data_IF_158195013065
#
_entry.id   IF_158195013065
#
_cell.length_a   1.000
_cell.length_b   1.000
_cell.length_c   1.000
_cell.angle_alpha   90.00
_cell.angle_beta   90.00
_cell.angle_gamma   90.00
#
_symmetry.space_group_name_H-M   'P 1'
#
loop_
_entity.id
_entity.type
_entity.pdbx_description
1 polymer ?
#
# COMPACT_ATOMS: atom_id res chain seq x y z
N UNK A 1 16.01 -14.90 29.42
CA UNK A 1 14.63 -14.93 28.84
C UNK A 1 14.45 -13.74 27.67
N UNK A 2 14.71 -14.11 26.58
CA UNK A 2 14.82 -13.07 25.47
C UNK A 2 13.42 -12.89 24.78
N UNK A 3 12.96 -12.23 25.24
CA UNK A 3 11.30 -12.16 24.40
C UNK A 3 11.59 -11.57 23.09
N UNK A 4 12.29 -12.17 21.90
CA UNK A 4 12.44 -11.69 20.74
C UNK A 4 11.35 -11.27 19.92
N UNK A 5 10.34 -10.35 19.77
CA UNK A 5 9.57 -10.04 18.75
C UNK A 5 10.49 -9.91 17.30
N UNK A 6 10.86 -11.49 16.90
CA UNK A 6 11.59 -11.36 15.21
C UNK A 6 10.93 -10.16 14.56
N UNK A 7 10.36 -8.88 14.63
CA UNK A 7 10.34 -8.19 13.40
C UNK A 7 10.62 -8.44 12.27
N UNK A 8 9.64 -8.44 11.04
CA UNK A 8 10.11 -8.69 9.45
C UNK A 8 11.36 -7.35 9.58
N UNK A 9 12.29 -7.77 9.41
CA UNK A 9 13.73 -7.30 8.98
C UNK A 9 13.50 -6.47 7.32
N UNK A 10 13.35 -5.21 7.67
CA UNK A 10 13.00 -4.70 5.55
C UNK A 10 13.96 -3.34 5.61
N UNK A 11 14.42 -2.74 4.00
CA UNK A 11 14.97 -2.15 4.12
C UNK A 11 14.47 -0.82 2.64
N UNK A 12 14.61 -0.16 2.71
CA UNK A 12 13.81 1.18 1.46
C UNK A 12 15.19 1.30 1.02
N UNK A 13 14.56 1.60 -0.54
CA UNK A 13 15.44 1.80 -1.66
C UNK A 13 14.54 2.52 -3.14
N UNK A 14 15.58 3.01 -3.98
CA UNK A 14 14.61 3.31 -4.61
C UNK A 14 15.18 2.28 -6.21
N UNK A 15 14.73 3.31 -7.35
CA UNK A 15 14.98 2.26 -8.83
C UNK A 15 16.63 2.89 -8.50
N UNK A 16 16.99 2.27 -10.21
CA UNK A 16 18.50 2.22 -10.23
C UNK A 16 18.66 3.92 -10.81
N UNK A 17 19.68 4.08 -10.60
CA UNK A 17 20.34 5.58 -11.38
C UNK A 17 19.32 5.38 -13.43
N UNK A 18 19.38 6.42 -13.42
CA UNK A 18 18.92 7.12 -14.85
C UNK A 18 17.41 6.78 -15.31
N UNK A 19 16.38 6.36 -14.42
CA UNK A 19 15.16 6.61 -14.65
C UNK A 19 14.20 7.64 -14.13
N UNK A 20 13.28 7.92 -14.55
CA UNK A 20 12.24 8.91 -14.21
C UNK A 20 12.18 9.23 -12.62
N UNK A 21 11.58 10.24 -12.30
CA UNK A 21 11.02 10.63 -11.21
C UNK A 21 12.31 10.10 -9.86
N UNK A 22 13.59 10.61 -10.06
CA UNK A 22 14.58 10.24 -9.26
C UNK A 22 14.41 11.31 -7.64
N UNK A 23 13.78 12.17 -7.82
CA UNK A 23 13.74 12.83 -6.71
C UNK A 23 12.61 12.56 -5.51
N UNK A 24 11.27 12.53 -6.45
CA UNK A 24 10.45 11.95 -6.12
C UNK A 24 10.34 10.71 -5.21
N UNK A 25 11.07 9.94 -5.81
CA UNK A 25 11.27 8.29 -5.65
C UNK A 25 12.52 8.46 -4.38
N UNK A 26 13.40 9.37 -4.02
CA UNK A 26 14.13 9.60 -3.08
C UNK A 26 13.45 10.07 -1.59
N UNK A 27 12.28 10.96 -2.13
CA UNK A 27 11.56 11.89 -0.98
C UNK A 27 10.51 10.65 -0.56
N UNK A 28 9.83 9.78 -1.43
CA UNK A 28 9.35 8.99 -0.76
C UNK A 28 10.16 8.14 -0.16
N UNK A 29 11.00 7.32 -0.55
CA UNK A 29 11.82 6.53 0.17
C UNK A 29 12.49 7.12 1.58
N UNK A 30 13.20 8.10 1.67
CA UNK A 30 13.45 9.15 2.95
C UNK A 30 12.17 9.07 3.65
N UNK A 31 10.68 8.91 3.49
CA UNK A 31 10.09 9.27 4.16
C UNK A 31 9.24 7.84 4.58
N UNK A 32 9.27 7.14 3.90
CA UNK A 32 9.09 5.96 4.14
C UNK A 32 9.89 4.79 5.45
N UNK A 33 11.48 5.09 5.11
CA UNK A 33 12.36 4.76 5.78
C UNK A 33 11.90 5.48 7.30
N UNK A 34 11.80 6.94 7.24
CA UNK A 34 12.03 7.50 8.37
C UNK A 34 10.37 7.21 9.40
N UNK A 35 8.88 7.11 8.31
CA UNK A 35 8.12 6.19 9.19
C UNK A 35 7.86 5.06 9.75
N UNK A 36 8.70 4.20 8.82
CA UNK A 36 8.83 2.66 9.56
C UNK A 36 10.09 2.59 10.55
N UNK A 37 11.27 3.36 10.49
CA UNK A 37 12.41 2.87 11.38
C UNK A 37 13.03 1.90 10.88
N UNK A 38 13.42 1.66 9.39
CA UNK A 38 13.61 1.06 8.55
C UNK A 38 15.08 1.94 7.79
N UNK A 39 16.11 1.38 7.86
CA UNK A 39 17.42 1.73 6.78
C UNK A 39 16.69 2.16 5.48
N UNK A 40 17.05 3.27 4.78
CA UNK A 40 17.07 3.76 3.87
C UNK A 40 18.60 3.43 2.51
N UNK A 41 18.63 2.91 1.96
CA UNK A 41 19.94 2.06 1.26
C UNK A 41 19.90 2.81 -0.51
N UNK A 42 21.08 3.09 -0.32
CA UNK A 42 21.24 3.27 -1.89
C UNK A 42 21.10 2.21 -2.83
N UNK A 43 20.64 2.60 -4.20
CA UNK A 43 19.90 1.51 -4.83
C UNK A 43 21.59 1.03 -5.33
N UNK A 44 22.11 2.25 -6.07
CA UNK A 44 23.24 2.13 -6.84
C UNK A 44 23.40 0.89 -8.32
N UNK A 45 24.07 0.15 -8.55
CA UNK A 45 23.73 -1.13 -9.17
C UNK A 45 23.67 -2.32 -8.85
N UNK A 46 22.77 -2.41 -7.71
CA UNK A 46 22.94 -3.94 -7.15
C UNK A 46 21.00 -4.46 -7.43
N UNK A 47 21.31 -5.72 -7.66
CA UNK A 47 19.89 -5.98 -7.55
C UNK A 47 19.11 -6.13 -5.92
N UNK A 48 17.97 -6.39 -6.48
CA UNK A 48 17.25 -6.14 -4.92
C UNK A 48 17.27 -7.46 -4.52
N UNK A 49 17.32 -8.23 -4.75
CA UNK A 49 18.19 -9.94 -4.40
C UNK A 49 19.34 -9.29 -3.20
N UNK A 50 20.32 -8.73 -4.05
CA UNK A 50 21.84 -8.90 -2.85
C UNK A 50 21.71 -7.83 -2.40
N UNK A 51 21.03 -6.53 -2.35
CA UNK A 51 20.44 -5.46 -1.38
C UNK A 51 19.90 -6.38 -0.29
N UNK A 52 18.90 -7.22 -0.38
CA UNK A 52 18.09 -8.53 0.60
C UNK A 52 19.34 -8.94 1.44
N UNK A 53 20.31 -9.44 0.44
CA UNK A 53 21.26 -10.46 1.24
C UNK A 53 22.56 -9.44 2.02
N UNK A 54 22.88 -8.51 1.27
CA UNK A 54 23.73 -7.45 1.90
C UNK A 54 23.23 -6.98 3.44
N UNK A 55 22.07 -7.12 3.66
CA UNK A 55 21.63 -5.76 4.88
C UNK A 55 20.50 -7.33 5.40
N UNK A 56 20.53 -8.60 5.16
CA UNK A 56 20.09 -9.39 5.84
C UNK A 56 18.55 -9.32 6.12
N UNK A 57 18.25 -8.93 5.09
CA UNK A 57 16.49 -8.15 4.71
C UNK A 57 15.76 -9.44 4.16
N UNK A 58 14.46 -9.58 5.10
CA UNK A 58 13.41 -10.49 4.54
C UNK A 58 12.33 -9.59 3.72
N UNK A 59 12.36 -8.30 3.47
CA UNK A 59 11.69 -7.42 2.57
C UNK A 59 12.69 -6.27 2.07
N UNK A 60 12.27 -6.00 0.79
CA UNK A 60 12.51 -4.76 -0.05
C UNK A 60 11.59 -3.45 -0.01
N UNK A 61 10.91 -2.39 0.37
CA UNK A 61 10.61 -1.67 0.01
C UNK A 61 10.97 -0.49 -1.16
N UNK A 62 10.41 -0.62 -2.55
CA UNK A 62 10.77 0.25 -3.50
C UNK A 62 10.00 1.12 -4.09
N UNK A 63 10.41 2.48 -3.69
CA UNK A 63 10.03 3.55 -4.02
C UNK A 63 10.43 3.54 -5.54
N UNK A 64 9.42 3.57 -6.39
CA UNK A 64 9.30 3.91 -8.18
C UNK A 64 8.44 4.70 -8.81
N UNK A 65 8.68 5.19 -9.43
CA UNK A 65 7.16 5.69 -10.09
C UNK A 65 6.48 6.84 -9.21
N UNK A 66 7.15 7.40 -8.19
CA UNK A 66 5.84 7.97 -7.28
C UNK A 66 5.27 7.17 -6.01
N UNK A 67 5.57 5.76 -6.22
CA UNK A 67 4.62 5.14 -5.35
C UNK A 67 5.21 4.02 -4.37
N UNK A 68 4.98 3.01 -3.79
CA UNK A 68 5.93 2.04 -2.77
C UNK A 68 5.33 0.70 -3.62
N UNK A 69 6.27 0.18 -3.50
CA UNK A 69 6.29 -1.78 -4.13
C UNK A 69 6.82 -2.44 -2.81
N UNK A 70 6.37 -3.60 -2.06
CA UNK A 70 6.94 -4.06 -1.41
C UNK A 70 7.40 -5.54 -2.11
N UNK A 71 8.59 -5.92 -2.32
CA UNK A 71 9.04 -7.11 -2.95
C UNK A 71 9.49 -8.12 -1.38
N UNK A 72 9.61 -9.03 -1.89
CA UNK A 72 10.07 -10.54 -1.06
C UNK A 72 10.10 -11.74 -1.57
N UNK A 73 10.56 -12.18 -1.40
CA UNK A 73 11.27 -14.11 -2.05
C UNK A 73 9.76 -14.36 -2.61
N UNK A 74 8.79 -13.98 -2.11
CA UNK A 74 7.84 -15.04 -2.72
C UNK A 74 7.12 -14.13 -3.88
N UNK A 75 7.76 -12.96 -4.12
CA UNK A 75 7.02 -11.75 -5.08
C UNK A 75 6.84 -10.55 -4.59
N UNK A 76 5.53 -9.63 -5.93
CA UNK A 76 6.01 -8.12 -5.44
C UNK A 76 4.61 -7.68 -4.88
N UNK A 77 4.22 -7.12 -3.97
CA UNK A 77 2.88 -6.47 -4.03
C UNK A 77 2.80 -4.60 -3.92
N UNK A 78 2.17 -4.70 -4.70
CA UNK A 78 1.98 -3.12 -4.89
C UNK A 78 0.40 -2.31 -5.36
N UNK A 79 -0.20 -1.44 -4.68
CA UNK A 79 -1.34 -0.74 -4.39
C UNK A 79 -1.98 -0.76 -6.02
N UNK A 80 -2.74 -1.94 -6.37
CA UNK A 80 -4.12 -1.65 -7.67
C UNK A 80 -5.35 -1.68 -7.04
N UNK A 81 -5.97 -0.82 -7.40
CA UNK A 81 -7.71 -0.84 -7.04
C UNK A 81 -8.29 -1.99 -7.37
N UNK A 82 -7.85 -2.95 -8.47
CA UNK A 82 -8.54 -4.09 -8.58
C UNK A 82 -10.03 -3.99 -9.06
N UNK A 83 -10.49 -5.21 -8.34
CA UNK A 83 -12.06 -5.18 -8.94
C UNK A 83 -13.09 -4.23 -8.23
N UNK A 84 -12.12 -2.99 -7.39
CA UNK A 84 -12.89 -2.08 -6.14
C UNK A 84 -13.68 -1.24 -7.84
N UNK A 85 -12.66 -1.04 -8.49
CA UNK A 85 -13.43 -0.35 -9.75
C UNK A 85 -14.99 -0.42 -10.64
N UNK A 86 -14.51 -1.90 -10.89
CA UNK A 86 -15.45 -2.77 -11.67
C UNK A 86 -17.04 -2.84 -10.34
N UNK A 87 -16.73 -2.96 -8.74
CA UNK A 87 -17.41 -2.89 -8.22
C UNK A 87 -18.54 -1.53 -7.61
N UNK A 88 -17.51 -0.48 -8.13
CA UNK A 88 -18.14 1.11 -8.09
C UNK A 88 -19.05 1.08 -8.82
N UNK A 89 -18.70 0.76 -10.38
CA UNK A 89 -19.58 1.08 -11.54
C UNK A 89 -20.36 0.07 -11.30
N UNK A 90 -20.69 -0.95 -11.14
CA UNK A 90 -21.80 -1.83 -10.86
C UNK A 90 -22.59 -1.33 -10.04
N UNK A 91 -22.18 -0.32 -8.45
CA UNK A 91 -23.05 0.09 -7.56
C UNK A 91 -23.44 1.53 -8.16
N UNK A 92 -23.35 1.92 -9.26
CA UNK A 92 -23.62 3.59 -10.04
C UNK A 92 -24.76 2.66 -10.65
N UNK A 93 -24.38 1.38 -11.64
CA UNK A 93 -25.48 1.30 -12.40
C UNK A 93 -26.70 0.76 -11.39
N UNK A 94 -26.73 0.69 -10.09
CA UNK A 94 -27.83 -0.06 -9.27
C UNK A 94 -27.55 -1.55 -9.45
N UNK A 95 -26.71 -2.17 -9.80
CA UNK A 95 -26.62 -3.69 -9.29
C UNK A 95 -25.98 -3.90 -8.23
N UNK A 96 -26.49 -4.65 -7.19
CA UNK A 96 -25.91 -5.04 -6.14
C UNK A 96 -24.43 -5.00 -5.27
N UNK A 97 -23.89 -4.66 -4.39
CA UNK A 97 -22.71 -4.99 -3.96
C UNK A 97 -22.69 -6.17 -3.11
N UNK A 98 -22.07 -7.01 -3.03
CA UNK A 98 -22.04 -8.47 -1.54
C UNK A 98 -21.75 -7.93 0.23
N UNK A 99 -20.33 -7.23 -0.07
CA UNK A 99 -20.15 -6.78 0.98
C UNK A 99 -20.87 -5.14 1.09
N UNK A 100 -21.56 -4.31 0.37
CA UNK A 100 -22.12 -3.45 0.69
C UNK A 100 -23.84 -3.82 1.51
N UNK A 101 -23.96 -4.79 0.61
CA UNK A 101 -25.44 -5.25 1.42
C UNK A 101 -25.24 -6.49 2.47
N UNK A 102 -23.85 -6.63 2.56
CA UNK A 102 -24.20 -7.44 3.80
C UNK A 102 -23.46 -7.27 5.17
N UNK A 103 -23.01 -5.74 4.97
CA UNK A 103 -22.85 -4.65 6.11
C UNK A 103 -24.14 -3.65 6.18
N UNK A 104 -25.39 -4.11 5.40
CA UNK A 104 -26.23 -2.37 5.10
C UNK A 104 -25.40 -1.17 5.63
N UNK A 105 -24.51 -1.15 4.36
CA UNK A 105 -23.47 0.50 4.01
C UNK A 105 -24.68 1.72 3.71
N UNK A 106 -24.95 2.15 4.22
CA UNK A 106 -25.73 3.72 3.49
C UNK A 106 -24.55 4.84 3.87
N UNK A 107 -24.95 6.20 3.34
CA UNK A 107 -24.12 7.09 3.34
C UNK A 107 -24.35 7.52 4.56
N UNK A 108 -23.47 8.28 4.96
CA UNK A 108 -22.78 9.15 6.30
C UNK A 108 -22.25 7.88 7.28
N UNK A 109 -22.30 6.54 7.22
CA UNK A 109 -21.65 5.48 7.91
C UNK A 109 -20.01 5.56 8.33
N UNK A 110 -19.88 5.36 9.45
CA UNK A 110 -18.58 5.45 9.02
C UNK A 110 -18.24 3.86 10.40
N UNK A 111 -17.71 3.04 9.08
CA UNK A 111 -16.45 1.38 8.90
C UNK A 111 -15.48 1.16 9.25
N UNK A 112 -14.99 0.30 10.09
CA UNK A 112 -14.11 -0.02 10.39
C UNK A 112 -13.33 -1.54 9.99
N UNK A 113 -12.72 -1.81 8.85
CA UNK A 113 -11.79 -2.36 8.20
C UNK A 113 -10.46 -3.23 9.21
N UNK A 114 -11.42 -4.26 9.51
CA UNK A 114 -9.68 -4.87 10.46
C UNK A 114 -9.43 -5.60 9.81
N UNK A 115 -9.24 -5.94 8.85
CA UNK A 115 -8.26 -6.54 7.72
C UNK A 115 -7.46 -5.71 5.88
N UNK A 116 -7.26 -5.03 6.26
CA UNK A 116 -7.35 -3.68 5.32
C UNK A 116 -6.64 -4.34 3.68
N UNK A 117 -5.86 -5.41 3.54
CA UNK A 117 -5.16 -6.51 2.81
C UNK A 117 -4.15 -5.29 1.67
N UNK A 118 -5.22 -5.60 0.63
CA UNK A 118 -4.83 -4.63 -0.58
C UNK A 118 -5.58 -3.53 -0.58
N UNK A 119 -6.60 -3.33 -0.04
CA UNK A 119 -7.71 -2.08 0.01
C UNK A 119 -9.01 -2.27 -0.47
N UNK A 120 -9.07 -3.13 -1.40
CA UNK A 120 -9.87 -3.66 -2.33
C UNK A 120 -11.78 -3.11 -1.81
N UNK A 121 -11.64 -3.91 -0.52
CA UNK A 121 -12.70 -3.40 0.44
C UNK A 121 -12.69 -1.98 0.74
N UNK A 122 -12.25 -1.69 1.26
CA UNK A 122 -12.29 -0.53 2.12
C UNK A 122 -12.18 0.80 0.69
N UNK A 123 -12.00 0.64 -0.32
CA UNK A 123 -12.36 1.77 -1.48
C UNK A 123 -14.17 1.33 -1.95
N UNK A 124 -14.42 0.08 -1.34
CA UNK A 124 -15.80 -0.10 -1.80
C UNK A 124 -16.68 0.46 -0.79
N UNK A 125 -15.97 0.20 0.33
CA UNK A 125 -17.10 0.81 1.28
C UNK A 125 -17.19 2.39 1.76
N UNK A 126 -16.04 2.89 1.00
CA UNK A 126 -15.35 4.10 1.00
C UNK A 126 -16.55 5.10 0.21
N UNK A 127 -16.60 4.69 -1.02
CA UNK A 127 -17.42 4.72 -2.47
C UNK A 127 -19.00 4.36 -1.75
N UNK A 128 -19.54 3.40 -0.92
CA UNK A 128 -20.75 3.35 -0.34
C UNK A 128 -21.15 4.44 0.96
N UNK A 129 -20.20 5.02 1.34
CA UNK A 129 -20.89 5.51 2.68
C UNK A 129 -20.62 7.20 2.21
N UNK A 130 -19.73 7.50 1.08
CA UNK A 130 -20.05 9.11 0.17
C UNK A 130 -18.79 9.53 1.24
N UNK A 131 -19.52 10.90 0.71
CA UNK A 131 -18.51 12.26 1.63
C UNK A 131 -19.00 12.47 3.03
N UNK A 132 -19.65 11.97 3.10
CA UNK A 132 -20.49 11.94 4.95
C UNK A 132 -20.06 10.89 5.81
N UNK A 133 -19.71 10.06 5.52
CA UNK A 133 -19.31 9.34 5.69
C UNK A 133 -17.51 8.85 6.11
N UNK A 134 -17.20 7.45 6.86
CA UNK A 134 -15.51 7.25 7.03
C UNK A 134 -15.36 6.35 7.09
N UNK A 135 -14.07 5.44 6.10
CA UNK A 135 -13.68 4.38 6.52
C UNK A 135 -12.36 4.37 7.25
N UNK A 136 -12.01 3.31 8.09
CA UNK A 136 -11.08 3.23 8.97
C UNK A 136 -10.10 1.94 8.47
N UNK A 137 -9.16 1.87 7.93
CA UNK A 137 -8.95 0.54 8.18
C UNK A 137 -7.14 -0.30 8.77
N UNK A 138 -7.05 -1.16 8.59
CA UNK A 138 -6.43 -1.88 10.03
C UNK A 138 -5.96 -2.81 8.99
N UNK A 139 -4.30 -2.71 9.41
CA UNK A 139 -3.08 -3.89 8.89
C UNK A 139 -1.89 -4.27 9.69
N UNK A 140 -2.31 -5.60 9.62
CA UNK A 140 -0.98 -5.49 11.05
C UNK A 140 0.37 -5.82 10.69
N UNK A 141 0.45 -5.48 9.22
CA UNK A 141 2.08 -5.71 8.68
C UNK A 141 2.15 -4.12 8.28
N UNK A 142 3.45 -3.60 8.62
CA UNK A 142 3.38 -2.19 8.27
C UNK A 142 3.57 -1.68 7.07
N UNK A 143 4.39 -3.23 6.77
CA UNK A 143 5.03 -2.76 5.21
C UNK A 143 4.27 -2.96 4.31
N UNK A 144 2.74 -3.69 4.34
CA UNK A 144 2.03 -4.14 3.66
C UNK A 144 1.16 -2.36 3.68
N UNK A 145 0.61 -2.09 5.43
CA UNK A 145 0.71 -0.98 5.53
C UNK A 145 0.69 0.36 4.91
N UNK A 146 2.09 0.67 4.74
CA UNK A 146 2.83 1.67 3.83
C UNK A 146 2.32 1.75 2.52
N UNK A 147 2.67 0.53 2.45
CA UNK A 147 2.27 0.32 0.41
C UNK A 147 1.07 0.57 0.03
N UNK A 148 0.06 0.14 1.19
CA UNK A 148 -1.30 0.74 0.58
C UNK A 148 -1.81 2.07 0.85
N UNK A 149 -1.52 2.34 2.26
CA UNK A 149 -1.23 3.89 2.54
C UNK A 149 -1.11 4.66 1.40
N UNK A 150 0.29 4.68 0.62
CA UNK A 150 0.85 5.40 -0.12
C UNK A 150 0.23 5.27 -1.49
N UNK A 151 -0.56 4.18 -1.91
CA UNK A 151 -1.16 4.11 -2.94
C UNK A 151 -2.55 4.41 -2.86
N UNK A 152 -3.36 4.41 -1.90
CA UNK A 152 -4.90 4.99 -1.75
C UNK A 152 -4.29 6.75 -1.83
N UNK A 153 -3.53 7.26 -1.04
CA UNK A 153 -3.23 8.69 -1.31
C UNK A 153 -3.13 9.19 -2.72
N UNK A 154 -2.61 8.15 -3.50
CA UNK A 154 -2.58 8.78 -5.16
C UNK A 154 -3.50 8.49 -5.33
N UNK A 155 -4.53 7.39 -5.03
CA UNK A 155 -5.65 6.88 -5.78
C UNK A 155 -6.80 8.03 -6.35
N UNK A 156 -6.36 8.91 -5.08
CA UNK A 156 -7.52 10.40 -5.50
C UNK A 156 -7.02 11.85 -6.26
N UNK A 157 -6.04 11.19 -6.89
CA UNK A 157 -6.02 12.39 -8.43
C UNK A 157 -6.16 11.61 -9.24
N UNK A 158 -6.46 12.30 -10.59
CA UNK A 158 -6.61 12.08 -11.46
C UNK A 158 -5.87 11.05 -12.69
N UNK A 159 -5.22 9.63 -12.21
CA UNK A 159 -4.04 9.32 -12.56
C UNK A 159 -4.48 7.97 -12.93
N UNK A 160 -5.28 7.44 -13.14
CA UNK A 160 -6.31 6.50 -13.20
C UNK A 160 -7.30 6.02 -14.66
N UNK A 161 -6.83 6.90 -15.30
CA UNK A 161 -6.86 7.28 -16.71
C UNK A 161 -6.82 5.63 -17.31
#
# INVERSE_FOLDING_TARGET
MRTGKEGIRAIVTTVRRGQRYTEVNRALAARTAKQLDIPNVPRGNDSLEELRVAYGADAVLVARRGVLTLVTAEGELFFHPGMAHLRMKNLLLGHGDHLVSALGLVEGMNVLDCTLGTGADAIVESFAVGEQGAVTGLESNPLIAAVIADGLAHATGDNYE
#
